data_IF_608386068501
#
_entry.id   IF_608386068501
#
_cell.length_a   1.000
_cell.length_b   1.000
_cell.length_c   1.000
_cell.angle_alpha   90.00
_cell.angle_beta   90.00
_cell.angle_gamma   90.00
#
_symmetry.space_group_name_H-M   'P 1'
#
loop_
_entity.id
_entity.type
_entity.pdbx_description
1 polymer ?
#
# COMPACT_ATOMS: atom_id res chain seq x y z
N UNK A 1 17.35 -10.70 -30.09
CA UNK A 1 16.96 -9.43 -29.29
C UNK A 1 16.91 -10.36 -28.27
N UNK A 2 17.78 -10.13 -27.07
CA UNK A 2 17.70 -10.99 -25.46
C UNK A 2 15.87 -11.19 -24.63
N UNK A 3 15.28 -12.17 -25.07
CA UNK A 3 14.45 -13.05 -24.31
C UNK A 3 14.60 -12.63 -22.60
N UNK A 4 15.70 -12.34 -22.38
CA UNK A 4 16.05 -11.97 -20.86
C UNK A 4 15.68 -11.05 -20.00
N UNK A 5 14.75 -9.81 -20.76
CA UNK A 5 14.25 -8.59 -20.24
C UNK A 5 13.36 -9.29 -18.51
N UNK A 6 13.82 -8.92 -17.73
CA UNK A 6 12.74 -9.22 -16.60
C UNK A 6 11.50 -8.57 -16.89
N UNK A 7 10.27 -9.30 -16.47
CA UNK A 7 8.59 -8.34 -17.09
C UNK A 7 7.87 -9.32 -16.30
N UNK A 8 6.86 -8.99 -15.82
CA UNK A 8 5.86 -9.70 -14.80
C UNK A 8 5.03 -10.06 -15.72
N UNK A 9 4.42 -11.24 -16.13
CA UNK A 9 3.44 -11.47 -16.93
C UNK A 9 2.68 -12.92 -15.95
N UNK A 10 1.42 -12.74 -16.34
CA UNK A 10 0.81 -14.47 -15.95
C UNK A 10 1.24 -15.23 -16.43
N UNK A 11 1.76 -15.98 -17.38
CA UNK A 11 2.29 -16.89 -18.27
C UNK A 11 3.47 -17.16 -18.58
N UNK A 12 4.22 -16.20 -18.09
CA UNK A 12 5.94 -17.15 -18.13
C UNK A 12 6.69 -17.04 -17.02
N UNK A 13 6.04 -16.28 -15.81
CA UNK A 13 6.56 -16.68 -14.51
C UNK A 13 6.22 -17.48 -13.82
N UNK A 14 7.84 -18.13 -13.27
CA UNK A 14 7.64 -18.81 -11.93
C UNK A 14 7.40 -18.49 -10.87
N UNK A 15 6.47 -19.48 -10.38
CA UNK A 15 6.08 -19.02 -9.01
C UNK A 15 5.85 -20.45 -7.84
N UNK A 16 6.73 -19.94 -6.31
CA UNK A 16 6.59 -21.32 -5.56
C UNK A 16 5.66 -20.69 -4.38
N UNK A 17 5.40 -21.73 -3.65
CA UNK A 17 4.64 -21.27 -1.92
C UNK A 17 5.71 -21.34 -0.99
N UNK A 18 5.71 -20.24 0.15
CA UNK A 18 6.73 -20.44 0.98
C UNK A 18 5.78 -20.23 2.13
N UNK A 19 6.25 -21.51 2.42
CA UNK A 19 5.76 -21.67 4.23
C UNK A 19 6.42 -21.35 5.16
N UNK A 20 5.52 -20.47 5.96
CA UNK A 20 6.06 -20.14 6.93
C UNK A 20 5.90 -20.99 8.61
N UNK A 21 7.01 -20.85 8.89
CA UNK A 21 7.20 -21.63 10.70
C UNK A 21 7.13 -20.48 11.88
N UNK A 22 7.72 -20.92 12.71
CA UNK A 22 8.32 -20.71 14.18
C UNK A 22 9.67 -21.50 14.50
N UNK A 23 9.96 -22.28 13.58
CA UNK A 23 10.75 -23.24 13.73
C UNK A 23 11.84 -22.40 12.28
N UNK A 24 11.54 -22.42 11.46
CA UNK A 24 12.60 -22.61 9.86
C UNK A 24 12.06 -20.52 9.70
N UNK A 25 11.17 -19.70 10.14
CA UNK A 25 11.37 -18.48 9.55
C UNK A 25 10.41 -17.62 10.41
N UNK A 26 11.05 -17.75 11.78
CA UNK A 26 10.36 -17.53 13.06
C UNK A 26 10.14 -16.10 13.23
N UNK A 27 10.98 -15.13 12.66
CA UNK A 27 10.82 -13.28 12.37
C UNK A 27 10.00 -12.69 11.63
N UNK A 28 9.62 -13.80 10.41
CA UNK A 28 8.71 -13.19 9.27
C UNK A 28 7.10 -13.76 9.73
N UNK A 29 7.23 -15.03 10.18
CA UNK A 29 6.12 -15.55 10.77
C UNK A 29 5.85 -14.79 12.19
N UNK A 30 6.71 -14.56 12.78
CA UNK A 30 6.04 -13.38 13.96
C UNK A 30 5.51 -12.18 13.56
N UNK A 31 6.37 -11.61 12.49
CA UNK A 31 5.74 -10.09 12.22
C UNK A 31 4.15 -10.48 11.10
N UNK A 32 4.22 -11.37 10.20
CA UNK A 32 2.87 -11.83 9.35
C UNK A 32 1.67 -11.68 10.54
N UNK A 33 2.06 -12.91 12.15
CA UNK A 33 1.02 -13.08 12.42
C UNK A 33 0.50 -11.78 13.36
N UNK A 34 1.35 -10.67 13.97
CA UNK A 34 0.96 -9.47 14.46
C UNK A 34 0.24 -8.46 13.37
N UNK A 35 0.68 -8.39 12.08
CA UNK A 35 -0.21 -7.62 10.70
C UNK A 35 -1.21 -8.39 10.59
N UNK A 36 -1.52 -9.29 11.13
CA UNK A 36 -2.97 -9.82 10.98
C UNK A 36 -3.94 -9.53 12.09
N UNK A 37 -2.98 -9.73 13.20
CA UNK A 37 -3.42 -8.95 14.25
C UNK A 37 -4.58 -8.00 14.70
N UNK A 38 -3.18 -7.23 13.96
CA UNK A 38 -3.80 -5.40 13.60
C UNK A 38 -4.68 -5.69 12.73
N UNK A 39 -5.28 -6.67 11.81
CA UNK A 39 -6.21 -6.49 10.83
C UNK A 39 -7.93 -7.16 12.11
N UNK A 40 -7.82 -7.66 12.81
CA UNK A 40 -8.29 -7.60 13.49
C UNK A 40 -8.81 -9.28 14.11
N UNK A 41 -7.98 -9.79 13.77
CA UNK A 41 -7.95 -11.56 14.24
C UNK A 41 -7.83 -11.79 15.91
N UNK A 42 -8.11 -12.70 15.89
CA UNK A 42 -7.36 -12.94 17.53
C UNK A 42 -5.55 -13.31 17.06
N UNK A 43 -4.91 -13.65 18.22
CA UNK A 43 -3.50 -14.31 18.04
C UNK A 43 -3.29 -15.25 17.57
N UNK A 44 -4.39 -16.22 18.30
CA UNK A 44 -4.31 -17.75 17.57
C UNK A 44 -4.80 -17.67 16.54
N UNK A 45 -5.61 -17.21 16.13
CA UNK A 45 -6.31 -17.09 14.40
C UNK A 45 -4.98 -16.53 13.64
N UNK A 46 -4.34 -15.61 13.59
CA UNK A 46 -3.38 -14.96 12.95
C UNK A 46 -2.33 -16.23 12.98
N UNK A 47 -1.66 -16.72 13.95
CA UNK A 47 -1.00 -17.51 13.73
C UNK A 47 -1.10 -18.99 12.91
N UNK A 48 -2.28 -19.22 13.22
CA UNK A 48 -2.62 -20.41 12.07
C UNK A 48 -2.92 -20.25 10.94
N UNK A 49 -3.60 -18.70 10.93
CA UNK A 49 -3.49 -18.79 9.47
C UNK A 49 -2.14 -18.41 8.55
N UNK A 50 -1.30 -17.96 9.52
CA UNK A 50 0.41 -17.76 9.18
C UNK A 50 0.60 -19.08 8.76
N UNK A 51 0.57 -20.05 9.68
CA UNK A 51 1.28 -21.51 9.73
C UNK A 51 1.07 -22.88 8.70
N UNK A 52 -0.49 -22.11 8.15
CA UNK A 52 -1.42 -23.14 7.33
C UNK A 52 -2.13 -22.64 5.62
N UNK A 53 -1.55 -21.01 5.86
CA UNK A 53 -1.93 -20.50 3.94
C UNK A 53 -0.16 -20.36 3.72
N UNK A 54 0.22 -21.05 3.39
CA UNK A 54 1.45 -20.82 2.40
C UNK A 54 1.41 -19.36 1.32
N UNK A 55 2.66 -18.60 0.99
CA UNK A 55 2.74 -17.50 0.41
C UNK A 55 3.09 -17.48 -1.19
N UNK A 56 1.99 -17.14 -1.90
CA UNK A 56 2.54 -17.67 -3.12
C UNK A 56 3.76 -16.45 -3.81
N UNK A 57 4.62 -16.73 -3.66
CA UNK A 57 6.12 -16.02 -4.14
C UNK A 57 6.69 -16.22 -5.79
N UNK A 58 6.94 -15.60 -6.53
CA UNK A 58 6.80 -15.20 -7.72
C UNK A 58 8.70 -14.69 -8.08
N UNK A 59 9.23 -15.32 -8.70
CA UNK A 59 10.86 -15.63 -9.20
C UNK A 59 11.13 -14.74 -10.06
N UNK A 60 12.47 -13.48 -9.90
CA UNK A 60 12.87 -13.02 -10.95
C UNK A 60 14.23 -13.38 -10.91
N UNK A 61 14.81 -13.48 -12.44
CA UNK A 61 16.50 -13.92 -12.30
C UNK A 61 17.24 -12.88 -13.40
N UNK A 62 17.67 -12.04 -12.62
CA UNK A 62 18.77 -10.60 -13.38
C UNK A 62 19.84 -11.83 -13.81
N UNK A 63 19.96 -11.69 -14.96
CA UNK A 63 21.20 -12.34 -15.70
C UNK A 63 22.70 -12.60 -15.10
N UNK A 64 22.93 -10.75 -14.68
CA UNK A 64 23.86 -10.83 -14.41
C UNK A 64 24.49 -10.41 -13.09
N UNK A 65 23.14 -10.47 -11.45
CA UNK A 65 23.15 -10.55 -10.46
C UNK A 65 22.96 -11.22 -9.80
N UNK A 66 21.84 -11.95 -10.31
CA UNK A 66 21.55 -13.45 -9.59
C UNK A 66 19.66 -13.64 -9.14
N UNK A 67 19.03 -13.77 -8.45
CA UNK A 67 18.07 -14.38 -8.50
C UNK A 67 17.68 -13.71 -7.05
N UNK A 68 15.90 -12.97 -7.18
CA UNK A 68 15.24 -12.36 -6.03
C UNK A 68 13.57 -12.65 -6.21
N UNK A 69 13.03 -13.16 -5.23
CA UNK A 69 11.71 -13.47 -4.97
C UNK A 69 10.50 -12.24 -4.38
N UNK A 70 9.74 -11.88 -4.75
CA UNK A 70 8.38 -11.12 -3.76
C UNK A 70 7.48 -11.84 -4.37
N UNK A 71 6.36 -11.37 -2.81
CA UNK A 71 4.82 -11.66 -2.87
C UNK A 71 4.19 -11.83 -4.21
N UNK A 72 3.64 -13.15 -4.97
CA UNK A 72 3.25 -12.47 -6.14
C UNK A 72 1.60 -11.12 -6.04
N UNK A 73 1.36 -11.55 -4.95
CA UNK A 73 -0.55 -10.73 -4.36
C UNK A 73 0.11 -9.08 -4.71
N UNK A 74 1.09 -8.25 -4.45
CA UNK A 74 1.09 -7.36 -4.80
C UNK A 74 1.28 -6.58 -5.95
N UNK A 75 1.94 -7.44 -7.11
CA UNK A 75 2.34 -7.46 -8.54
C UNK A 75 1.21 -6.67 -9.56
N UNK A 76 0.03 -7.50 -8.89
CA UNK A 76 -1.29 -7.07 -9.64
C UNK A 76 -1.69 -5.49 -9.46
N UNK A 77 -0.82 -4.90 -8.49
CA UNK A 77 -1.69 -3.75 -8.22
C UNK A 77 -0.16 -2.18 -8.23
N UNK A 78 1.16 -2.64 -7.71
CA UNK A 78 2.26 -2.10 -7.58
C UNK A 78 3.43 -2.40 -8.99
N UNK A 79 4.24 -0.66 -9.17
CA UNK A 79 5.13 -1.41 -10.05
C UNK A 79 6.02 -2.44 -9.28
N UNK A 80 6.93 -2.81 -9.89
CA UNK A 80 8.08 -4.00 -9.18
C UNK A 80 9.45 -3.16 -9.58
N UNK A 81 10.33 -3.33 -8.93
CA UNK A 81 11.58 -2.51 -9.68
C UNK A 81 12.89 -3.58 -9.14
N UNK A 82 13.85 -3.54 -9.96
CA UNK A 82 15.21 -4.49 -9.69
C UNK A 82 15.87 -4.00 -8.03
N UNK A 83 15.71 -4.86 -7.59
CA UNK A 83 16.19 -4.47 -5.92
C UNK A 83 17.66 -4.37 -6.26
N UNK A 84 18.42 -5.15 -7.40
CA UNK A 84 19.88 -4.81 -7.82
C UNK A 84 20.32 -3.56 -8.87
N UNK A 85 19.18 -3.15 -10.14
CA UNK A 85 19.35 -2.16 -10.47
C UNK A 85 18.72 -0.69 -9.84
N UNK A 86 17.68 -1.04 -9.54
CA UNK A 86 16.60 -0.01 -9.37
C UNK A 86 15.83 0.45 -10.41
N UNK A 87 15.98 -0.01 -11.62
CA UNK A 87 15.06 -0.11 -12.83
C UNK A 87 13.49 -0.79 -12.47
N UNK A 88 12.65 -0.44 -13.22
CA UNK A 88 11.64 -0.55 -13.48
C UNK A 88 11.47 -2.17 -13.99
N UNK A 89 10.69 -3.12 -13.41
CA UNK A 89 10.28 -4.50 -14.26
C UNK A 89 9.31 -4.28 -14.90
N UNK A 90 8.66 -4.05 -16.43
CA UNK A 90 7.96 -3.99 -16.83
C UNK A 90 6.68 -5.14 -16.45
N UNK A 91 5.51 -4.19 -16.06
CA UNK A 91 4.38 -5.30 -15.44
C UNK A 91 2.75 -5.31 -16.04
N UNK A 92 3.07 -6.50 -17.09
CA UNK A 92 1.69 -6.53 -17.73
C UNK A 92 -0.06 -6.83 -16.78
N UNK A 93 0.53 -7.23 -15.29
CA UNK A 93 -0.70 -7.87 -14.57
C UNK A 93 -0.97 -6.54 -13.83
N UNK A 94 -0.50 -5.06 -13.98
CA UNK A 94 -0.89 -4.30 -13.47
C UNK A 94 -2.60 -3.69 -14.51
N UNK A 95 -3.62 -3.97 -13.53
CA UNK A 95 -4.67 -3.73 -13.92
C UNK A 95 -4.83 -2.13 -14.56
N UNK A 96 -4.50 -1.86 -16.05
CA UNK A 96 -4.89 -0.69 -16.50
C UNK A 96 -6.75 -0.66 -16.70
N UNK A 97 -6.95 0.01 -16.57
CA UNK A 97 -8.98 1.19 -16.22
C UNK A 97 -9.61 0.23 -17.14
N UNK A 98 -8.41 -0.05 -18.28
CA UNK A 98 -10.26 -1.19 -19.45
C UNK A 98 -10.37 -2.33 -19.40
N UNK A 99 -9.52 -3.05 -18.69
CA UNK A 99 -9.95 -4.42 -18.35
C UNK A 99 -10.89 -4.59 -17.57
N UNK A 100 -12.13 -4.03 -17.79
CA UNK A 100 -13.57 -4.65 -17.55
C UNK A 100 -14.07 -5.27 -18.47
N UNK A 101 -13.96 -6.34 -18.47
CA UNK A 101 -15.22 -7.58 -19.11
C UNK A 101 -14.74 -8.80 -19.72
N UNK A 102 -15.51 -10.34 -19.21
CA UNK A 102 -15.61 -11.03 -19.54
C UNK A 102 -14.51 -12.10 -18.58
N UNK A 103 -15.04 -13.19 -17.85
CA UNK A 103 -15.19 -14.02 -17.87
C UNK A 103 -16.19 -14.99 -17.00
N UNK A 104 -17.56 -15.52 -16.94
CA UNK A 104 -18.63 -15.72 -15.75
C UNK A 104 -18.62 -16.79 -14.86
N UNK A 105 -17.10 -17.48 -14.76
CA UNK A 105 -17.14 -18.93 -13.75
C UNK A 105 -15.92 -18.13 -12.68
N UNK A 106 -14.91 -16.83 -12.88
CA UNK A 106 -14.26 -16.35 -12.25
C UNK A 106 -14.93 -15.54 -10.93
N UNK A 107 -16.16 -15.12 -11.21
CA UNK A 107 -16.53 -13.92 -10.48
C UNK A 107 -16.72 -14.74 -9.05
N UNK A 108 -16.92 -15.77 -8.13
CA UNK A 108 -17.04 -15.97 -7.03
C UNK A 108 -15.45 -15.91 -6.16
N UNK A 109 -14.75 -16.55 -7.16
CA UNK A 109 -12.80 -16.46 -6.98
C UNK A 109 -12.59 -14.93 -6.40
N UNK A 110 -12.54 -14.43 -7.96
CA UNK A 110 -12.17 -13.02 -8.34
C UNK A 110 -13.17 -11.69 -6.99
N UNK A 111 -14.60 -12.02 -6.59
CA UNK A 111 -14.92 -11.42 -5.79
C UNK A 111 -14.49 -11.40 -4.23
N UNK A 112 -14.09 -12.58 -3.63
CA UNK A 112 -13.74 -13.00 -2.42
C UNK A 112 -12.15 -12.40 -2.50
N UNK A 113 -11.58 -12.71 -3.73
CA UNK A 113 -10.10 -12.19 -3.50
C UNK A 113 -10.71 -10.48 -3.59
N UNK A 114 -11.26 -9.70 -4.38
CA UNK A 114 -11.37 -8.41 -4.40
C UNK A 114 -11.71 -7.95 -3.39
N UNK A 115 -12.74 -8.66 -2.05
CA UNK A 115 -12.89 -8.25 -0.49
C UNK A 115 -11.99 -8.45 -0.06
N UNK A 116 -10.48 -9.48 -0.33
CA UNK A 116 -9.60 -9.69 0.36
C UNK A 116 -8.54 -8.16 0.50
N UNK A 117 -8.39 -8.09 -1.17
CA UNK A 117 -7.66 -6.70 -1.66
C UNK A 117 -8.08 -5.61 -1.29
N UNK A 118 -9.41 -5.18 -1.02
CA UNK A 118 -10.02 -3.88 0.00
C UNK A 118 -9.85 -3.88 1.51
N UNK A 119 -9.79 -5.03 2.12
CA UNK A 119 -9.43 -5.51 3.38
C UNK A 119 -7.90 -5.20 3.26
N UNK A 120 -6.70 -6.11 2.25
CA UNK A 120 -5.75 -5.23 2.99
C UNK A 120 -5.27 -3.77 2.80
N UNK A 121 -5.67 -3.14 1.01
CA UNK A 121 -5.93 -1.43 1.52
C UNK A 121 -6.28 -0.87 2.28
N UNK A 122 -7.66 -1.45 3.09
CA UNK A 122 -8.24 -0.68 4.40
C UNK A 122 -6.93 -0.76 6.06
N UNK A 123 -6.44 -1.76 5.44
CA UNK A 123 -5.22 -2.11 6.74
C UNK A 123 -4.22 -1.16 6.29
N UNK A 124 -3.71 -1.34 4.88
CA UNK A 124 -2.62 -0.26 4.70
C UNK A 124 -2.55 0.96 4.94
N UNK A 125 -4.11 1.43 4.12
CA UNK A 125 -4.50 3.11 4.55
C UNK A 125 -4.85 3.16 6.31
N UNK A 126 -5.40 2.61 6.92
CA UNK A 126 -5.41 2.83 8.50
C UNK A 126 -3.95 3.30 9.43
N UNK A 127 -2.89 1.94 8.42
CA UNK A 127 -1.54 2.03 8.98
C UNK A 127 -0.87 3.43 8.91
N UNK A 128 -1.51 3.72 7.68
CA UNK A 128 -0.48 5.06 7.20
C UNK A 128 -1.20 5.80 8.14
N UNK A 129 -2.59 6.26 7.99
CA UNK A 129 -3.16 7.23 8.90
C UNK A 129 -2.33 7.09 10.62
N UNK A 130 -2.80 6.15 10.91
CA UNK A 130 -1.53 6.22 12.37
C UNK A 130 -0.26 6.03 12.56
N UNK A 131 0.61 6.48 11.30
CA UNK A 131 1.67 6.69 11.02
C UNK A 131 1.97 8.24 11.02
N UNK A 132 1.11 8.68 10.46
CA UNK A 132 0.86 10.16 10.02
C UNK A 132 0.54 10.82 11.68
N UNK A 133 -0.39 9.96 12.29
CA UNK A 133 -1.43 11.08 13.31
C UNK A 133 0.07 11.05 14.33
N UNK A 134 0.84 9.57 14.58
CA UNK A 134 2.36 9.61 15.30
C UNK A 134 2.91 10.95 14.77
N UNK A 135 3.28 10.88 13.76
CA UNK A 135 4.67 11.98 12.94
C UNK A 135 3.64 13.34 13.76
N UNK A 136 2.88 13.62 13.39
CA UNK A 136 1.78 15.40 13.46
C UNK A 136 2.37 15.35 15.17
N UNK A 137 1.75 14.43 15.77
CA UNK A 137 1.54 14.18 17.51
C UNK A 137 2.80 15.07 18.19
N UNK A 138 3.60 13.85 17.89
CA UNK A 138 5.34 14.21 18.08
C UNK A 138 6.04 15.80 18.25
N UNK A 139 5.66 15.98 16.41
CA UNK A 139 6.27 17.37 16.31
C UNK A 139 6.01 18.41 16.42
N UNK A 140 4.11 18.85 16.44
CA UNK A 140 4.00 20.08 16.09
C UNK A 140 2.65 20.16 17.36
N UNK A 141 2.40 19.64 18.94
CA UNK A 141 1.36 19.29 19.91
C UNK A 141 -0.04 19.54 19.17
N UNK A 142 -0.28 18.40 18.30
CA UNK A 142 -1.29 18.51 17.39
C UNK A 142 -2.11 18.70 16.40
N UNK A 143 -1.06 20.24 15.49
CA UNK A 143 -1.46 20.51 14.41
C UNK A 143 0.10 21.03 13.53
N UNK A 144 0.47 20.80 12.27
CA UNK A 144 1.04 21.24 11.75
C UNK A 144 0.66 22.59 10.80
N UNK A 145 1.19 22.96 10.50
CA UNK A 145 1.23 24.17 9.75
C UNK A 145 2.94 24.65 9.18
N UNK A 146 3.08 24.85 7.88
CA UNK A 146 4.32 25.43 7.94
C UNK A 146 3.60 26.40 6.74
N UNK A 147 2.87 27.22 6.94
CA UNK A 147 2.69 28.64 6.20
C UNK A 147 1.94 28.31 4.42
N UNK A 148 2.48 27.31 3.92
CA UNK A 148 2.34 27.11 2.72
C UNK A 148 1.24 26.33 1.87
N UNK A 149 1.05 26.14 0.70
CA UNK A 149 0.01 25.20 0.55
C UNK A 149 0.94 24.58 -0.85
N UNK A 150 0.13 22.85 -0.23
CA UNK A 150 0.58 21.80 -1.16
C UNK A 150 -0.60 21.74 -2.22
N UNK A 151 -0.19 21.09 -3.17
CA UNK A 151 -1.13 20.32 -4.06
C UNK A 151 -1.70 18.93 -3.78
N UNK A 152 -3.51 18.64 -3.93
CA UNK A 152 -3.76 17.66 -3.19
C UNK A 152 -5.02 17.53 -4.23
N UNK A 153 -5.90 16.35 -3.97
CA UNK A 153 -7.14 16.16 -4.39
C UNK A 153 -7.92 15.89 -2.85
N UNK A 154 -9.64 15.84 -3.28
CA UNK A 154 -10.27 16.26 -2.37
C UNK A 154 -11.09 14.60 -1.99
N UNK A 155 -12.30 14.50 -1.48
CA UNK A 155 -12.88 13.17 -1.52
C UNK A 155 -13.88 12.97 -2.81
N UNK A 156 -13.49 14.05 -3.95
CA UNK A 156 -13.92 13.98 -4.95
C UNK A 156 -13.20 13.89 -6.32
N UNK A 157 -12.21 13.63 -5.91
CA UNK A 157 -10.87 13.99 -6.92
C UNK A 157 -10.72 15.42 -7.49
N UNK A 158 -11.41 16.04 -6.88
CA UNK A 158 -11.09 17.59 -7.15
C UNK A 158 -9.89 18.50 -6.31
N UNK A 159 -9.31 19.32 -7.68
CA UNK A 159 -8.12 19.71 -6.92
C UNK A 159 -8.00 20.33 -6.09
N UNK A 160 -7.51 20.85 -4.95
CA UNK A 160 -6.84 21.32 -3.99
C UNK A 160 -5.70 21.73 -3.26
N UNK A 161 -5.66 22.63 -2.02
CA UNK A 161 -4.18 22.40 -1.87
C UNK A 161 -4.16 21.89 -0.10
N UNK A 162 -3.89 21.48 0.48
CA UNK A 162 -3.61 21.12 1.91
C UNK A 162 -2.58 22.15 2.43
N UNK A 163 -3.42 22.76 3.08
CA UNK A 163 -2.16 24.23 4.47
C UNK A 163 -2.28 23.59 5.55
N UNK A 164 -2.56 22.44 6.31
CA UNK A 164 -1.98 21.70 7.40
C UNK A 164 -2.73 20.55 7.79
N UNK A 165 -2.53 20.23 8.88
CA UNK A 165 -2.40 18.64 9.43
C UNK A 165 -3.28 19.03 11.11
N UNK A 166 -4.15 18.35 11.47
CA UNK A 166 -4.55 19.39 12.31
C UNK A 166 -5.24 17.65 13.23
N UNK A 167 -4.86 17.37 14.14
CA UNK A 167 -5.15 16.25 15.41
C UNK A 167 -6.70 16.78 16.34
N UNK A 168 -8.05 16.65 15.83
CA UNK A 168 -9.41 17.04 16.67
C UNK A 168 -9.58 15.68 17.28
N UNK A 169 -9.86 15.11 18.74
CA UNK A 169 -10.58 14.25 19.17
C UNK A 169 -10.02 13.05 18.88
N UNK A 170 -8.66 12.77 19.11
CA UNK A 170 -7.90 11.93 18.20
C UNK A 170 -7.87 11.27 17.14
N UNK A 171 -8.64 12.12 16.19
CA UNK A 171 -8.43 12.22 14.32
C UNK A 171 -7.97 12.58 13.56
N UNK A 172 -7.08 12.65 12.53
CA UNK A 172 -6.39 13.61 11.63
C UNK A 172 -6.97 13.78 10.82
N UNK A 173 -6.68 15.20 10.57
CA UNK A 173 -7.71 15.99 9.51
C UNK A 173 -6.34 16.78 8.98
N UNK A 174 -6.81 16.97 7.49
CA UNK A 174 -5.95 17.63 6.04
C UNK A 174 -7.29 18.98 6.13
N UNK A 175 -6.41 20.23 6.27
CA UNK A 175 -7.53 21.16 6.18
C UNK A 175 -6.64 21.63 4.62
N UNK A 176 -7.86 21.80 3.81
CA UNK A 176 -7.60 22.00 2.36
C UNK A 176 -8.32 23.22 2.28
N UNK A 177 -7.73 24.13 1.30
CA UNK A 177 -7.63 25.22 0.38
C UNK A 177 -8.11 25.35 -0.67
N UNK A 178 -8.58 25.93 -1.98
CA UNK A 178 -9.42 25.73 -3.51
C UNK A 178 -9.15 27.37 -4.16
N UNK A 179 -9.13 27.22 -5.15
CA UNK A 179 -8.50 28.40 -6.06
C UNK A 179 -9.84 29.20 -5.89
N UNK A 180 -10.84 28.44 -6.14
CA UNK A 180 -12.19 29.35 -6.46
C UNK A 180 -12.79 29.47 -4.52
N UNK A 181 -12.38 29.46 -3.63
CA UNK A 181 -12.20 29.96 -2.11
C UNK A 181 -13.16 29.17 -1.25
N UNK A 182 -13.17 28.50 0.14
CA UNK A 182 -13.53 27.71 0.88
C UNK A 182 -12.47 26.78 1.64
N UNK A 183 -12.32 27.13 3.14
CA UNK A 183 -11.25 26.05 3.48
C UNK A 183 -11.82 25.16 4.39
N UNK A 184 -11.83 23.92 4.33
CA UNK A 184 -12.22 22.73 4.81
C UNK A 184 -11.46 21.94 5.72
N UNK A 185 -11.88 21.65 6.42
CA UNK A 185 -10.53 20.43 7.12
C UNK A 185 -11.34 18.74 7.37
N UNK A 186 -10.80 17.93 6.58
CA UNK A 186 -11.53 16.47 6.18
C UNK A 186 -10.70 15.57 6.93
N UNK A 187 -11.02 14.57 7.42
CA UNK A 187 -10.55 13.63 7.90
C UNK A 187 -9.31 12.67 6.91
N UNK A 188 -8.13 12.65 7.36
CA UNK A 188 -7.16 12.26 6.44
C UNK A 188 -7.48 10.79 5.99
N UNK A 189 -8.24 10.13 6.61
CA UNK A 189 -8.79 8.82 5.94
C UNK A 189 -10.06 8.23 5.10
N UNK A 190 -10.52 9.97 5.04
CA UNK A 190 -11.69 9.76 3.79
C UNK A 190 -11.18 10.46 2.64
N UNK A 191 -9.71 10.86 2.19
CA UNK A 191 -8.53 11.09 1.10
C UNK A 191 -7.52 10.23 1.00
N UNK A 192 -7.04 10.64 -0.02
CA UNK A 192 -6.37 9.75 -1.21
C UNK A 192 -5.08 10.02 -0.07
N UNK A 193 -4.45 8.89 1.01
CA UNK A 193 -3.50 9.10 2.17
C UNK A 193 -2.22 8.40 1.68
N UNK A 194 -1.99 8.21 0.35
CA UNK A 194 -0.47 7.74 -0.34
C UNK A 194 -0.04 9.18 -0.51
N UNK A 195 -0.74 10.37 -1.46
CA UNK A 195 -0.78 11.78 -1.76
C UNK A 195 -0.32 12.15 -0.46
N UNK A 196 -1.71 12.09 0.30
CA UNK A 196 -1.21 12.88 1.79
C UNK A 196 -0.45 12.72 2.70
N UNK A 197 0.62 11.35 2.51
CA UNK A 197 1.87 11.15 3.10
C UNK A 197 3.11 12.18 2.75
N UNK A 198 2.60 12.00 1.28
CA UNK A 198 3.72 12.72 0.63
C UNK A 198 4.10 13.85 1.08
N UNK A 199 2.76 14.94 0.92
CA UNK A 199 2.86 16.21 1.04
C UNK A 199 2.42 16.61 2.98
N UNK A 200 2.69 15.38 3.66
CA UNK A 200 2.63 15.27 4.87
C UNK A 200 4.60 15.68 5.27
N UNK A 201 5.44 15.07 4.08
CA UNK A 201 6.82 14.65 3.59
C UNK A 201 7.25 16.17 3.22
N UNK A 202 6.87 16.64 2.43
CA UNK A 202 7.23 18.01 1.81
C UNK A 202 6.76 19.14 3.08
N UNK A 203 5.58 19.10 3.38
CA UNK A 203 5.34 20.15 4.51
C UNK A 203 6.48 19.91 5.72
N UNK A 204 6.90 18.89 5.78
CA UNK A 204 8.29 18.66 6.87
C UNK A 204 9.75 19.04 6.15
N UNK A 205 9.76 19.19 5.41
CA UNK A 205 10.98 19.69 4.55
C UNK A 205 11.13 21.62 4.89
N UNK A 206 9.90 21.81 4.35
CA UNK A 206 9.91 23.28 4.69
C UNK A 206 9.36 23.69 6.41
N UNK A 207 9.81 22.99 7.11
CA UNK A 207 9.46 23.50 8.51
C UNK A 207 11.01 24.00 9.09
#
# INVERSE_FOLDING_TARGET
MNDDTLIVTETEGDTFDLQLSESSTPETFRRRAASLTGSGLSESEARHVVATTPVPMEIFCDSERGIFAVEAEPLAYSPLFNPYTGEEIPNENLRTEDAKLSDSRITTERDKMLERYEAIDRIHRRRLVDLMTGIVSEMTGQSLDSGNEYPASDERQDKCYVTAFRIKHAVLYACLSYDYGGDRCVPVRDLEVGQLFDVLRMMLQDL
#
